data_IF_047301928898
#
_entry.id   IF_047301928898
#
_cell.length_a   1.000
_cell.length_b   1.000
_cell.length_c   1.000
_cell.angle_alpha   90.00
_cell.angle_beta   90.00
_cell.angle_gamma   90.00
#
_symmetry.space_group_name_H-M   'P 1'
#
loop_
_entity.id
_entity.type
_entity.pdbx_description
1 polymer ?
#
# COMPACT_ATOMS: atom_id res chain seq x y z
N UNK A 1 186.13 9.82 56.56
CA UNK A 1 185.02 9.80 57.05
C UNK A 1 184.94 8.03 56.84
N UNK A 2 184.68 7.65 58.94
CA UNK A 2 184.90 6.31 58.88
C UNK A 2 184.35 4.88 58.97
N UNK A 3 185.10 4.05 58.41
CA UNK A 3 184.35 2.85 57.70
C UNK A 3 183.37 2.48 58.88
N UNK A 4 183.22 3.32 59.78
CA UNK A 4 182.17 2.38 60.98
C UNK A 4 180.59 3.01 60.79
N UNK A 5 180.99 4.16 60.22
CA UNK A 5 179.55 4.91 60.18
C UNK A 5 178.59 4.49 58.70
N UNK A 6 179.60 4.31 57.46
CA UNK A 6 178.79 3.58 56.46
C UNK A 6 178.38 2.27 56.94
N UNK A 7 179.12 1.69 57.82
CA UNK A 7 178.13 -0.11 58.37
C UNK A 7 176.74 0.30 58.97
N UNK A 8 177.03 1.65 60.08
CA UNK A 8 175.76 1.78 60.68
C UNK A 8 174.82 2.55 59.26
N UNK A 9 175.22 3.16 58.57
CA UNK A 9 174.29 3.61 57.43
C UNK A 9 173.66 2.50 56.47
N UNK A 10 174.96 1.58 56.14
CA UNK A 10 174.51 0.30 55.35
C UNK A 10 173.22 -0.85 56.59
N UNK A 11 173.00 -0.56 57.45
CA UNK A 11 172.29 -1.11 58.49
C UNK A 11 171.46 -0.76 58.44
N UNK A 12 170.99 0.34 58.72
CA UNK A 12 170.01 1.60 58.68
C UNK A 12 169.31 1.39 57.74
N UNK A 13 169.66 1.19 56.43
CA UNK A 13 169.13 1.37 55.03
C UNK A 13 168.27 -0.12 54.98
N UNK A 14 169.40 -1.22 54.96
CA UNK A 14 168.34 -2.41 55.15
C UNK A 14 167.16 -2.42 55.59
N UNK A 15 167.38 -2.16 57.17
CA UNK A 15 166.52 -2.01 58.01
C UNK A 15 165.18 -1.59 57.59
N UNK A 16 165.20 0.10 56.69
CA UNK A 16 164.34 0.88 56.13
C UNK A 16 163.63 0.42 54.58
N UNK A 17 164.60 -0.52 54.01
CA UNK A 17 164.42 -1.42 53.33
C UNK A 17 163.39 -2.93 53.29
N UNK A 18 163.87 -3.21 54.38
CA UNK A 18 162.56 -4.78 55.18
C UNK A 18 161.89 -3.74 55.85
N UNK A 19 161.35 -2.78 56.36
CA UNK A 19 160.50 -2.22 56.88
C UNK A 19 159.44 -1.34 55.94
N UNK A 20 160.18 -0.93 54.98
CA UNK A 20 159.29 -0.80 53.54
C UNK A 20 158.80 -1.67 53.07
N UNK A 21 159.47 -3.53 52.74
CA UNK A 21 159.07 -4.05 52.25
C UNK A 21 157.67 -4.99 52.92
N UNK A 22 157.96 -5.00 53.78
CA UNK A 22 157.01 -5.40 55.10
C UNK A 22 155.71 -4.40 54.71
N UNK A 23 155.57 -3.30 54.84
CA UNK A 23 154.74 -2.46 54.77
C UNK A 23 154.18 -2.71 52.97
N UNK A 24 154.66 -2.62 51.93
CA UNK A 24 154.45 -2.62 51.05
C UNK A 24 154.05 -4.33 50.38
N UNK A 25 154.38 -5.32 51.35
CA UNK A 25 153.69 -6.14 51.88
C UNK A 25 152.23 -6.39 52.00
N UNK A 26 152.24 -5.68 53.49
CA UNK A 26 150.96 -5.89 53.94
C UNK A 26 150.10 -5.41 53.40
N UNK A 27 150.60 -3.90 52.55
CA UNK A 27 149.72 -3.57 51.38
C UNK A 27 148.97 -4.23 50.14
N UNK A 28 149.92 -4.67 50.18
CA UNK A 28 149.82 -5.95 48.43
C UNK A 28 149.00 -6.68 48.81
N UNK A 29 149.14 -7.39 50.15
CA UNK A 29 148.01 -8.49 50.87
C UNK A 29 146.58 -7.92 51.00
N UNK A 30 146.36 -6.66 51.40
CA UNK A 30 145.40 -5.81 51.80
C UNK A 30 144.74 -5.23 50.69
N UNK A 31 145.66 -5.02 49.37
CA UNK A 31 145.12 -4.70 48.12
C UNK A 31 144.54 -6.64 47.38
N UNK A 32 144.94 -7.11 47.36
CA UNK A 32 144.57 -8.44 47.12
C UNK A 32 143.66 -8.96 47.63
N UNK A 33 143.55 -8.93 48.98
CA UNK A 33 142.22 -9.24 49.30
C UNK A 33 141.21 -7.93 48.98
N UNK A 34 140.94 -6.87 48.65
CA UNK A 34 140.33 -5.83 48.26
C UNK A 34 140.02 -6.48 46.62
N UNK A 35 141.08 -7.15 46.58
CA UNK A 35 140.50 -7.80 44.76
C UNK A 35 139.85 -8.73 44.92
N UNK A 36 139.76 -9.58 45.45
CA UNK A 36 139.00 -11.02 46.38
C UNK A 36 137.69 -10.43 46.47
N UNK A 37 137.58 -9.60 47.44
CA UNK A 37 136.09 -9.15 48.01
C UNK A 37 135.60 -8.71 46.81
N UNK A 38 135.93 -7.23 45.86
CA UNK A 38 135.57 -6.78 44.45
C UNK A 38 135.05 -8.14 43.84
N UNK A 39 136.48 -9.17 43.47
CA UNK A 39 135.17 -10.31 42.31
C UNK A 39 134.61 -11.24 42.71
N UNK A 40 134.40 -11.48 44.35
CA UNK A 40 133.29 -12.04 44.92
C UNK A 40 131.98 -11.16 44.39
N UNK A 41 132.09 -9.65 44.90
CA UNK A 41 130.82 -9.18 45.03
C UNK A 41 130.51 -9.46 43.32
N UNK A 42 131.51 -8.70 42.47
CA UNK A 42 130.83 -8.81 40.93
C UNK A 42 130.22 -10.11 40.55
N UNK A 43 130.49 -10.77 41.25
CA UNK A 43 130.76 -12.78 40.70
C UNK A 43 128.70 -12.84 41.20
N UNK A 44 128.33 -11.83 42.33
CA UNK A 44 127.42 -12.12 43.29
C UNK A 44 125.90 -10.61 42.36
N UNK A 45 126.66 -9.73 41.64
CA UNK A 45 126.08 -8.85 41.16
C UNK A 45 125.65 -9.83 39.72
N UNK A 46 126.64 -10.33 38.92
CA UNK A 46 126.45 -11.39 37.52
C UNK A 46 125.22 -12.08 37.75
N UNK A 47 125.37 -12.64 39.13
CA UNK A 47 124.58 -13.92 39.32
C UNK A 47 122.86 -13.26 39.61
N UNK A 48 122.96 -11.83 40.52
CA UNK A 48 122.11 -11.38 40.63
C UNK A 48 121.37 -10.72 39.16
N UNK A 49 122.28 -10.40 38.28
CA UNK A 49 121.63 -9.90 36.80
C UNK A 49 121.05 -10.62 35.79
N UNK A 50 121.80 -11.44 36.13
CA UNK A 50 121.21 -12.83 35.55
C UNK A 50 120.02 -13.67 35.90
N UNK A 51 119.79 -13.54 36.90
CA UNK A 51 118.53 -13.94 37.73
C UNK A 51 117.39 -13.31 37.39
N UNK A 52 117.68 -11.66 37.33
CA UNK A 52 116.63 -10.11 36.84
C UNK A 52 116.31 -10.87 35.62
N UNK A 53 117.34 -10.82 34.63
CA UNK A 53 116.96 -11.05 33.11
C UNK A 53 115.96 -12.36 32.87
N UNK A 54 116.53 -13.80 33.16
CA UNK A 54 115.38 -14.73 33.23
C UNK A 54 114.07 -14.00 33.91
N UNK A 55 114.26 -13.61 34.80
CA UNK A 55 112.61 -12.93 35.49
C UNK A 55 112.07 -12.11 34.62
N UNK A 56 112.68 -11.35 33.81
CA UNK A 56 112.17 -10.07 32.96
C UNK A 56 111.39 -11.31 31.78
N UNK A 57 112.54 -12.29 30.75
CA UNK A 57 112.10 -12.73 29.92
C UNK A 57 111.14 -13.82 30.39
N UNK A 58 110.57 -14.48 31.67
CA UNK A 58 109.71 -14.85 32.02
C UNK A 58 108.24 -13.49 31.76
N UNK A 59 108.22 -12.31 32.82
CA UNK A 59 107.61 -10.95 32.42
C UNK A 59 106.95 -10.85 30.84
N UNK A 60 107.98 -11.02 29.96
CA UNK A 60 107.65 -10.61 28.57
C UNK A 60 107.30 -11.73 28.43
N UNK A 61 107.39 -13.30 28.38
CA UNK A 61 106.55 -14.54 28.08
C UNK A 61 105.07 -14.34 28.35
N UNK A 62 105.18 -13.99 29.64
CA UNK A 62 103.57 -13.97 30.41
C UNK A 62 102.78 -12.95 29.91
N UNK A 63 103.30 -11.73 29.90
CA UNK A 63 102.64 -10.50 28.40
C UNK A 63 102.14 -10.60 27.50
N UNK A 64 103.00 -11.32 26.73
CA UNK A 64 102.48 -11.74 25.05
C UNK A 64 101.65 -13.06 25.10
N UNK A 65 101.80 -13.45 26.45
CA UNK A 65 100.51 -14.87 26.86
C UNK A 65 99.38 -14.02 26.92
N UNK A 66 99.28 -13.10 28.05
CA UNK A 66 97.83 -12.43 28.26
C UNK A 66 97.55 -11.34 27.30
N UNK A 67 98.04 -11.24 26.21
CA UNK A 67 97.84 -10.41 25.16
C UNK A 67 97.27 -11.54 24.04
N UNK A 68 97.79 -12.23 23.80
CA UNK A 68 96.84 -13.64 23.29
C UNK A 68 95.56 -14.17 23.71
N UNK A 69 95.72 -14.33 25.32
CA UNK A 69 94.48 -14.30 25.85
C UNK A 69 93.01 -13.68 25.33
N UNK A 70 93.28 -12.48 25.89
CA UNK A 70 92.91 -10.78 25.71
C UNK A 70 91.93 -10.93 24.37
N UNK A 71 93.02 -11.23 22.97
CA UNK A 71 92.51 -11.35 21.69
C UNK A 71 91.51 -12.38 21.67
N UNK A 72 91.64 -13.45 21.96
CA UNK A 72 90.85 -14.69 21.69
C UNK A 72 89.32 -14.27 23.15
N UNK A 73 89.53 -13.45 23.62
CA UNK A 73 88.36 -13.06 24.76
C UNK A 73 87.56 -11.66 23.81
N UNK A 74 88.61 -10.78 23.07
CA UNK A 74 88.23 -9.97 22.60
C UNK A 74 86.82 -10.21 21.43
N UNK A 75 87.66 -11.44 20.38
CA UNK A 75 87.08 -12.07 19.58
C UNK A 75 85.83 -12.98 19.96
N UNK A 76 85.82 -13.84 21.31
CA UNK A 76 84.40 -14.64 21.65
C UNK A 76 83.54 -13.31 22.66
N UNK A 77 83.48 -12.41 22.73
CA UNK A 77 82.80 -11.19 23.15
C UNK A 77 82.12 -10.37 21.63
N UNK A 78 82.88 -10.20 20.58
CA UNK A 78 82.64 -9.66 19.14
C UNK A 78 81.38 -10.95 18.56
N UNK A 79 81.81 -12.68 18.65
CA UNK A 79 80.77 -13.12 18.56
C UNK A 79 79.78 -13.33 18.92
N UNK A 80 79.76 -13.26 20.53
CA UNK A 80 78.22 -13.10 21.09
C UNK A 80 77.69 -12.10 21.12
N UNK A 81 78.38 -11.05 20.67
CA UNK A 81 77.78 -9.27 20.63
C UNK A 81 76.62 -9.52 19.17
N UNK A 82 77.35 -10.34 17.91
CA UNK A 82 77.02 -10.23 17.00
C UNK A 82 75.72 -11.48 16.77
N UNK A 83 75.98 -12.67 17.61
CA UNK A 83 74.95 -13.41 17.69
C UNK A 83 73.46 -13.09 18.59
N UNK A 84 73.63 -12.11 19.47
CA UNK A 84 72.78 -11.94 20.13
C UNK A 84 72.15 -10.67 19.63
N UNK A 85 72.76 -9.84 19.03
CA UNK A 85 72.28 -9.23 17.78
C UNK A 85 71.50 -9.36 16.54
N UNK A 86 71.87 -10.67 15.84
CA UNK A 86 71.04 -11.36 15.27
C UNK A 86 70.14 -11.71 15.85
N UNK A 87 69.80 -12.62 16.99
CA UNK A 87 68.41 -13.16 17.84
C UNK A 87 67.78 -11.82 18.24
N UNK A 88 68.37 -10.59 18.53
CA UNK A 88 67.18 -9.59 18.72
C UNK A 88 66.16 -9.18 17.84
N UNK A 89 67.28 -8.95 16.53
CA UNK A 89 66.21 -8.41 15.11
C UNK A 89 65.88 -9.62 14.84
N UNK A 90 65.88 -11.39 14.80
CA UNK A 90 65.15 -12.03 14.49
C UNK A 90 63.59 -12.27 15.57
N UNK A 91 64.19 -11.60 17.15
CA UNK A 91 62.80 -11.87 17.90
C UNK A 91 61.69 -10.76 17.06
N UNK A 92 62.63 -9.41 17.26
CA UNK A 92 61.86 -8.00 17.04
C UNK A 92 60.70 -7.88 15.61
N UNK A 93 61.74 -8.83 14.52
CA UNK A 93 60.99 -9.28 13.02
C UNK A 93 59.38 -10.02 13.26
N UNK A 94 59.92 -11.06 14.33
CA UNK A 94 58.53 -11.84 14.77
C UNK A 94 58.05 -10.86 15.46
N UNK A 95 57.69 -10.16 16.27
CA UNK A 95 57.13 -9.50 17.06
C UNK A 95 56.24 -8.51 16.55
N UNK A 96 56.57 -7.38 15.30
CA UNK A 96 56.21 -6.99 14.36
C UNK A 96 54.84 -8.02 13.70
N UNK A 97 55.49 -8.93 13.11
CA UNK A 97 54.68 -9.76 12.33
C UNK A 97 53.16 -10.36 13.33
N UNK A 98 54.07 -10.36 14.37
CA UNK A 98 52.36 -10.76 15.45
C UNK A 98 52.14 -9.47 15.64
N UNK A 99 52.34 -8.43 15.63
CA UNK A 99 51.36 -7.27 15.71
C UNK A 99 50.49 -7.33 14.74
N UNK A 100 51.08 -6.99 13.61
CA UNK A 100 50.48 -6.77 12.39
C UNK A 100 49.46 -7.79 11.85
N UNK A 101 49.71 -9.39 12.42
CA UNK A 101 48.32 -10.42 12.71
C UNK A 101 47.07 -10.05 13.71
N UNK A 102 47.89 -9.18 14.39
CA UNK A 102 46.71 -9.20 16.35
C UNK A 102 45.91 -7.78 15.06
N UNK A 103 46.17 -6.91 14.56
CA UNK A 103 45.65 -5.63 14.17
C UNK A 103 44.85 -6.20 12.83
N UNK A 104 45.07 -7.15 12.22
CA UNK A 104 44.46 -7.73 11.29
C UNK A 104 42.70 -8.24 11.77
N UNK A 105 43.35 -9.34 12.72
CA UNK A 105 42.62 -9.80 13.28
C UNK A 105 41.69 -8.54 14.19
N UNK A 106 41.93 -7.67 14.82
CA UNK A 106 40.82 -6.47 15.35
C UNK A 106 39.78 -6.20 14.42
N UNK A 107 40.42 -5.97 13.49
CA UNK A 107 39.92 -5.01 12.12
C UNK A 107 38.85 -6.18 11.66
N UNK A 108 39.31 -7.22 11.44
CA UNK A 108 38.13 -8.57 11.39
C UNK A 108 37.18 -8.37 12.29
N UNK A 109 37.53 -8.55 13.40
CA UNK A 109 36.40 -8.72 14.25
C UNK A 109 35.60 -7.53 14.82
N UNK A 110 35.88 -6.55 14.49
CA UNK A 110 34.73 -4.97 14.58
C UNK A 110 34.04 -5.02 13.04
N UNK A 111 34.79 -5.52 12.08
CA UNK A 111 33.65 -5.61 10.84
C UNK A 111 32.51 -6.52 11.23
N UNK A 112 32.85 -7.74 11.76
CA UNK A 112 32.08 -9.21 12.38
C UNK A 112 30.84 -8.05 13.06
N UNK A 113 31.15 -7.68 14.16
CA UNK A 113 30.58 -7.02 15.28
C UNK A 113 29.18 -6.17 14.60
N UNK A 114 29.88 -5.08 13.60
CA UNK A 114 28.88 -4.08 13.04
C UNK A 114 28.29 -5.40 12.14
N UNK A 115 28.37 -5.91 11.65
CA UNK A 115 27.15 -7.07 10.50
C UNK A 115 26.67 -7.82 11.55
N UNK A 116 26.70 -7.72 12.93
CA UNK A 116 26.00 -8.45 13.65
C UNK A 116 24.85 -7.74 13.71
N UNK A 117 25.29 -6.49 14.60
CA UNK A 117 24.62 -5.09 14.95
C UNK A 117 23.47 -5.25 13.87
N UNK A 118 23.75 -4.65 12.86
CA UNK A 118 23.21 -5.02 11.19
C UNK A 118 21.96 -5.63 10.99
N UNK A 119 22.38 -6.92 11.58
CA UNK A 119 21.38 -8.41 11.05
C UNK A 119 20.34 -8.00 12.36
N UNK A 120 20.96 -8.15 14.17
CA UNK A 120 20.27 -7.60 15.21
C UNK A 120 19.28 -6.23 14.88
N UNK A 121 19.42 -5.83 14.17
CA UNK A 121 17.98 -3.89 13.62
C UNK A 121 17.80 -5.09 12.40
N UNK A 122 17.84 -5.73 11.85
CA UNK A 122 17.25 -6.00 10.72
C UNK A 122 16.17 -7.75 11.08
N UNK A 123 16.36 -8.17 11.77
CA UNK A 123 15.97 -9.06 12.67
C UNK A 123 14.59 -8.18 13.58
N UNK A 124 15.17 -6.89 14.10
CA UNK A 124 13.66 -6.33 14.92
C UNK A 124 12.49 -6.19 13.78
N UNK A 125 13.18 -5.36 12.93
CA UNK A 125 12.36 -4.80 11.81
C UNK A 125 11.61 -5.45 11.72
N UNK A 126 11.68 -6.94 11.47
CA UNK A 126 11.56 -7.56 10.27
C UNK A 126 10.38 -8.12 11.33
N UNK A 127 10.24 -8.59 12.73
CA UNK A 127 9.43 -8.49 13.50
C UNK A 127 8.40 -7.62 14.24
N UNK A 128 9.06 -6.35 13.89
CA UNK A 128 7.73 -5.22 13.48
C UNK A 128 6.85 -5.20 12.56
N UNK A 129 7.47 -5.60 10.85
CA UNK A 129 6.16 -6.06 9.91
C UNK A 129 5.54 -7.09 9.97
N UNK A 130 6.09 -8.17 10.73
CA UNK A 130 5.10 -9.41 11.07
C UNK A 130 4.36 -8.84 11.58
N UNK A 131 4.64 -7.81 13.08
CA UNK A 131 3.12 -7.72 13.86
C UNK A 131 2.43 -7.29 13.05
N UNK A 132 2.82 -5.81 12.34
CA UNK A 132 1.89 -5.15 11.71
C UNK A 132 1.25 -6.09 10.56
N UNK A 133 1.64 -6.78 9.97
CA UNK A 133 0.75 -7.56 8.46
C UNK A 133 -0.19 -8.78 9.91
N UNK A 134 0.36 -9.31 11.14
CA UNK A 134 -0.85 -9.86 11.83
C UNK A 134 -2.03 -8.95 12.13
N UNK A 135 -1.82 -7.85 12.75
CA UNK A 135 -2.69 -6.86 12.64
C UNK A 135 -3.47 -7.01 11.54
N UNK A 136 -3.29 -6.36 10.30
CA UNK A 136 -4.01 -6.17 9.35
C UNK A 136 -4.69 -7.38 8.87
N UNK A 137 -3.98 -8.58 8.83
CA UNK A 137 -4.98 -10.30 8.84
C UNK A 137 -5.93 -9.79 9.85
N UNK A 138 -5.78 -10.04 11.34
CA UNK A 138 -7.68 -9.51 11.98
C UNK A 138 -8.24 -8.92 11.61
N UNK A 139 -7.95 -7.49 11.18
CA UNK A 139 -8.50 -6.78 11.22
C UNK A 139 -9.01 -6.73 9.53
N UNK A 140 -8.63 -7.69 8.33
CA UNK A 140 -9.93 -8.06 7.36
C UNK A 140 -10.42 -9.65 7.57
N UNK A 141 -9.98 -10.17 8.76
CA UNK A 141 -11.09 -11.41 8.90
C UNK A 141 -12.37 -11.06 9.72
N UNK A 142 -12.42 -9.73 10.33
CA UNK A 142 -13.02 -9.08 11.53
C UNK A 142 -14.18 -8.28 10.66
N UNK A 143 -13.40 -7.58 9.56
CA UNK A 143 -14.29 -7.34 8.52
C UNK A 143 -14.80 -8.27 7.54
N UNK A 144 -14.53 -9.16 6.74
CA UNK A 144 -15.05 -10.33 6.01
C UNK A 144 -15.78 -10.91 6.70
N UNK A 145 -15.76 -11.21 8.58
CA UNK A 145 -17.12 -11.98 8.86
C UNK A 145 -18.19 -10.90 9.03
N UNK A 146 -17.95 -9.79 9.12
CA UNK A 146 -19.06 -8.85 8.92
C UNK A 146 -19.82 -8.46 8.27
N UNK A 147 -19.03 -8.76 6.96
CA UNK A 147 -19.83 -8.41 5.87
C UNK A 147 -20.33 -9.89 5.39
N UNK A 148 -20.10 -11.01 5.38
CA UNK A 148 -20.71 -12.29 5.76
C UNK A 148 -22.08 -12.62 6.67
N UNK A 149 -21.76 -11.67 7.88
CA UNK A 149 -23.00 -11.83 8.54
C UNK A 149 -24.09 -10.78 8.36
N UNK A 150 -23.51 -9.53 7.74
CA UNK A 150 -24.79 -8.61 6.88
C UNK A 150 -25.34 -9.39 6.32
N UNK A 151 -24.48 -10.34 4.87
CA UNK A 151 -25.06 -10.77 3.59
C UNK A 151 -25.94 -11.86 4.44
N UNK A 152 -25.49 -12.44 5.26
CA UNK A 152 -26.72 -14.26 5.78
C UNK A 152 -28.24 -13.12 6.07
N UNK A 153 -27.69 -12.05 7.08
CA UNK A 153 -29.27 -11.18 7.72
C UNK A 153 -30.13 -10.64 6.60
N UNK A 154 -29.16 -10.19 5.62
CA UNK A 154 -30.09 -9.41 4.23
C UNK A 154 -30.81 -10.93 3.34
N UNK A 155 -29.88 -11.60 2.98
CA UNK A 155 -30.56 -13.05 2.86
C UNK A 155 -31.70 -14.04 3.63
N UNK A 156 -31.77 -13.96 4.52
CA UNK A 156 -32.39 -14.06 5.78
C UNK A 156 -33.59 -13.36 5.92
N UNK A 157 -33.69 -12.17 5.60
CA UNK A 157 -34.45 -11.06 5.37
C UNK A 157 -35.73 -11.25 3.91
N UNK A 158 -34.43 -11.18 3.07
CA UNK A 158 -34.79 -11.99 1.36
C UNK A 158 -35.69 -13.18 1.06
N UNK A 159 -35.69 -14.46 2.29
CA UNK A 159 -36.31 -15.61 1.81
C UNK A 159 -37.87 -15.02 2.85
N UNK A 160 -37.45 -14.85 3.81
CA UNK A 160 -39.00 -14.35 4.77
C UNK A 160 -39.89 -13.64 3.62
N UNK A 161 -39.48 -12.51 2.93
CA UNK A 161 -39.99 -11.84 2.46
C UNK A 161 -40.58 -12.47 0.88
N UNK A 162 -39.95 -13.67 0.50
CA UNK A 162 -40.31 -14.48 -0.65
C UNK A 162 -41.24 -15.45 0.12
N UNK A 163 -41.51 -15.73 1.04
CA UNK A 163 -42.32 -16.58 1.30
C UNK A 163 -44.22 -15.68 1.74
N UNK A 164 -43.78 -14.55 2.09
CA UNK A 164 -44.83 -13.75 2.71
C UNK A 164 -45.52 -13.50 1.06
N UNK A 165 -44.65 -13.39 0.06
CA UNK A 165 -44.81 -13.18 -1.50
C UNK A 165 -46.00 -13.88 -1.84
N UNK A 166 -45.06 -15.78 -1.59
CA UNK A 166 -45.43 -16.96 -2.17
C UNK A 166 -47.25 -17.02 -1.11
N UNK A 167 -47.12 -17.08 0.29
CA UNK A 167 -48.41 -16.99 0.75
C UNK A 167 -49.35 -16.08 0.35
N UNK A 168 -49.25 -14.79 0.33
CA UNK A 168 -50.50 -14.08 -0.47
C UNK A 168 -50.59 -14.56 -2.02
N UNK A 169 -50.20 -14.71 -2.69
CA UNK A 169 -50.36 -15.02 -4.12
C UNK A 169 -51.33 -16.52 -4.08
N UNK A 170 -50.88 -17.62 -3.32
CA UNK A 170 -51.40 -18.49 -2.96
C UNK A 170 -53.32 -17.87 -2.59
N UNK A 171 -53.57 -17.23 -1.37
CA UNK A 171 -54.40 -16.69 -1.13
C UNK A 171 -54.94 -15.93 -2.40
N UNK A 172 -54.56 -14.72 -3.16
CA UNK A 172 -55.32 -14.44 -4.32
C UNK A 172 -56.03 -15.36 -5.66
N UNK A 173 -54.83 -16.30 -5.79
CA UNK A 173 -55.28 -17.68 -6.31
C UNK A 173 -56.77 -17.80 -6.24
N UNK A 174 -56.81 -18.30 -5.11
CA UNK A 174 -58.16 -19.06 -3.86
C UNK A 174 -59.10 -17.97 -4.39
N UNK A 175 -59.16 -16.43 -4.11
CA UNK A 175 -60.14 -15.73 -4.32
C UNK A 175 -60.16 -15.73 -5.96
N UNK A 176 -59.20 -15.88 -6.81
CA UNK A 176 -59.87 -15.73 -8.38
C UNK A 176 -60.03 -17.07 -9.00
N UNK A 177 -60.14 -18.20 -7.82
CA UNK A 177 -60.92 -19.02 -8.85
C UNK A 177 -61.93 -19.03 -8.01
N UNK A 178 -62.41 -18.80 -6.53
CA UNK A 178 -63.78 -18.50 -6.21
C UNK A 178 -64.67 -17.32 -6.76
N UNK A 179 -63.86 -16.44 -7.45
CA UNK A 179 -64.41 -15.39 -8.60
C UNK A 179 -65.26 -16.12 -9.73
N UNK A 180 -64.01 -16.73 -10.29
CA UNK A 180 -64.45 -17.49 -11.66
C UNK A 180 -65.66 -18.60 -11.44
N UNK A 181 -65.84 -19.31 -10.47
CA UNK A 181 -67.00 -20.01 -9.49
C UNK A 181 -68.61 -19.21 -9.86
N UNK A 182 -67.99 -17.94 -9.00
CA UNK A 182 -69.70 -17.04 -8.77
C UNK A 182 -69.75 -16.36 -10.16
N UNK A 183 -68.90 -16.24 -11.60
CA UNK A 183 -69.16 -15.97 -12.42
C UNK A 183 -70.22 -16.96 -13.38
N UNK A 184 -69.39 -17.68 -13.18
CA UNK A 184 -69.98 -19.11 -14.07
C UNK A 184 -71.37 -19.45 -13.16
N UNK A 185 -72.01 -19.37 -12.02
CA UNK A 185 -73.16 -19.18 -11.49
C UNK A 185 -74.22 -18.11 -11.87
N UNK A 186 -73.68 -16.84 -12.27
CA UNK A 186 -74.00 -15.77 -12.33
C UNK A 186 -74.40 -16.22 -13.86
N UNK A 187 -73.96 -17.06 -14.90
CA UNK A 187 -74.11 -17.26 -16.28
C UNK A 187 -75.16 -17.84 -16.37
N UNK A 188 -75.28 -18.74 -15.57
CA UNK A 188 -76.24 -19.89 -15.70
C UNK A 188 -77.77 -19.70 -15.13
N UNK A 189 -77.46 -18.35 -13.89
CA UNK A 189 -78.56 -17.66 -13.67
C UNK A 189 -79.15 -17.06 -14.94
N UNK A 190 -78.31 -15.84 -15.21
CA UNK A 190 -78.86 -15.06 -16.35
C UNK A 190 -79.32 -16.16 -18.04
N UNK A 191 -79.11 -17.04 -18.62
CA UNK A 191 -79.37 -17.93 -19.21
C UNK A 191 -80.62 -18.30 -18.65
N UNK A 192 -81.00 -18.57 -17.30
CA UNK A 192 -82.14 -18.96 -16.99
C UNK A 192 -82.91 -18.18 -16.99
N UNK A 193 -82.64 -16.77 -16.48
CA UNK A 193 -83.92 -15.32 -16.55
C UNK A 193 -83.99 -15.20 -17.88
N UNK A 194 -83.23 -15.59 -18.99
CA UNK A 194 -83.48 -14.97 -20.53
C UNK A 194 -84.24 -16.30 -21.11
N UNK A 195 -84.46 -17.26 -21.13
CA UNK A 195 -85.49 -18.28 -21.16
C UNK A 195 -86.55 -17.86 -20.36
N UNK A 196 -86.75 -17.04 -19.32
CA UNK A 196 -88.40 -17.21 -18.51
C UNK A 196 -88.63 -16.03 -19.11
N UNK A 197 -87.96 -14.94 -19.64
CA UNK A 197 -88.43 -13.86 -20.20
C UNK A 197 -88.67 -14.20 -21.76
N UNK A 198 -88.21 -15.29 -22.64
CA UNK A 198 -88.99 -15.58 -24.14
C UNK A 198 -90.23 -16.33 -23.68
N UNK A 199 -90.27 -16.87 -22.45
CA UNK A 199 -91.81 -17.92 -22.37
C UNK A 199 -92.73 -16.55 -22.16
N UNK A 200 -92.39 -15.92 -20.99
CA UNK A 200 -93.35 -14.61 -20.75
C UNK A 200 -93.43 -13.66 -22.11
N UNK A 201 -92.67 -13.26 -23.00
CA UNK A 201 -92.80 -13.00 -24.33
C UNK A 201 -93.98 -13.60 -25.24
N UNK A 202 -93.07 -14.66 -25.41
CA UNK A 202 -95.05 -15.84 -25.98
C UNK A 202 -95.73 -15.73 -25.77
N UNK A 203 -96.15 -16.02 -24.07
CA UNK A 203 -97.17 -15.78 -23.11
C UNK A 203 -98.26 -15.01 -24.03
N UNK A 204 -97.19 -13.66 -23.78
CA UNK A 204 -98.16 -12.32 -23.34
C UNK A 204 -98.30 -12.01 -25.27
N UNK A 205 -97.52 -12.76 -26.16
CA UNK A 205 -98.23 -12.52 -27.51
C UNK A 205 -98.84 -13.38 -28.14
N UNK A 206 -99.29 -14.45 -27.29
CA UNK A 206 -100.34 -15.38 -27.12
C UNK A 206 -101.78 -14.73 -26.57
N UNK A 207 -101.55 -14.43 -25.72
CA UNK A 207 -102.72 -13.24 -25.12
C UNK A 207 -102.86 -11.84 -25.60
N UNK A 208 -101.82 -11.31 -26.33
CA UNK A 208 -102.37 -10.59 -27.43
C UNK A 208 -103.12 -10.57 -28.97
N UNK A 209 -102.53 -11.81 -29.06
CA UNK A 209 -103.35 -12.19 -30.40
C UNK A 209 -104.97 -13.19 -29.58
N UNK A 210 -105.16 -13.27 -28.89
CA UNK A 210 -106.68 -13.89 -28.03
C UNK A 210 -107.32 -12.63 -27.74
N UNK A 211 -106.40 -11.72 -27.45
CA UNK A 211 -107.11 -10.24 -27.29
C UNK A 211 -107.77 -9.35 -28.78
N UNK A 212 -106.45 -9.46 -29.69
CA UNK A 212 -107.07 -9.09 -31.09
C UNK A 212 -108.27 -10.03 -31.63
N UNK A 213 -108.56 -11.55 -31.57
CA UNK A 213 -109.66 -12.08 -32.16
C UNK A 213 -110.57 -11.49 -30.94
N UNK A 214 -110.94 -11.80 -29.87
CA UNK A 214 -111.46 -10.91 -29.23
C UNK A 214 -112.01 -8.95 -29.17
N UNK A 215 -111.32 -8.45 -30.05
CA UNK A 215 -111.28 -7.05 -30.07
C UNK A 215 -112.28 -6.82 -31.30
N UNK A 216 -111.33 -7.94 -32.46
CA UNK A 216 -111.95 -8.69 -33.77
C UNK A 216 -113.26 -9.04 -33.87
N UNK A 217 -114.16 -9.92 -33.19
CA UNK A 217 -114.82 -10.65 -32.23
C UNK A 217 -116.12 -9.31 -32.07
N UNK A 218 -115.76 -8.48 -31.32
CA UNK A 218 -115.92 -7.02 -30.81
C UNK A 218 -116.21 -6.05 -32.15
N UNK A 219 -115.18 -5.94 -32.87
CA UNK A 219 -115.52 -5.22 -34.03
C UNK A 219 -116.29 -5.90 -35.09
N UNK A 220 -116.45 -6.77 -35.40
CA UNK A 220 -117.54 -7.50 -36.26
C UNK A 220 -118.55 -7.65 -35.09
N UNK A 221 -118.92 -7.65 -34.14
CA UNK A 221 -120.36 -7.68 -33.60
C UNK A 221 -120.77 -6.38 -33.83
N UNK A 222 -119.58 -5.31 -33.24
CA UNK A 222 -120.16 -3.63 -33.67
C UNK A 222 -120.60 -3.41 -34.59
N UNK A 223 -120.06 -3.82 -35.84
CA UNK A 223 -120.17 -3.50 -36.90
C UNK A 223 -121.66 -4.07 -37.32
N UNK A 224 -122.19 -5.48 -37.10
CA UNK A 224 -123.35 -5.76 -36.97
C UNK A 224 -124.56 -4.82 -36.31
N UNK A 225 -123.57 -4.66 -34.94
CA UNK A 225 -124.41 -3.75 -34.58
C UNK A 225 -124.47 -2.22 -34.97
N UNK A 226 -123.46 -1.79 -36.56
CA UNK A 226 -123.83 -0.39 -36.72
C UNK A 226 -124.35 -0.59 -38.30
N UNK A 227 -124.35 -1.99 -38.43
CA UNK A 227 -125.67 -2.21 -39.53
C UNK A 227 -127.02 -1.86 -38.89
N UNK A 228 -127.39 -2.88 -37.81
CA UNK A 228 -128.52 -2.77 -37.02
C UNK A 228 -128.77 -1.34 -36.92
N UNK A 229 -127.89 -0.32 -36.25
CA UNK A 229 -127.92 1.14 -35.97
C UNK A 229 -127.73 1.89 -37.51
N UNK A 230 -127.16 1.58 -38.85
CA UNK A 230 -127.16 1.78 -39.80
C UNK A 230 -128.65 1.88 -40.06
N UNK A 231 -129.55 0.75 -39.79
CA UNK A 231 -130.96 0.54 -40.09
C UNK A 231 -131.66 1.77 -39.57
N UNK A 232 -131.06 1.40 -38.65
CA UNK A 232 -131.58 3.18 -36.75
C UNK A 232 -131.19 4.21 -37.94
N UNK A 233 -129.99 4.21 -37.98
CA UNK A 233 -129.39 5.76 -38.64
C UNK A 233 -129.63 5.95 -40.50
N UNK A 234 -130.04 4.64 -40.93
CA UNK A 234 -131.61 5.20 -42.38
C UNK A 234 -132.47 5.79 -41.55
N UNK A 235 -133.22 5.74 -40.63
CA UNK A 235 -133.87 6.68 -39.55
C UNK A 235 -133.74 7.73 -39.16
N UNK A 236 -132.18 7.86 -39.07
CA UNK A 236 -131.57 9.38 -37.87
C UNK A 236 -130.48 10.48 -39.10
N UNK A 237 -130.14 9.55 -40.02
CA UNK A 237 -129.61 10.60 -40.92
C UNK A 237 -130.65 11.52 -41.76
N UNK A 238 -132.05 11.07 -41.21
CA UNK A 238 -132.19 12.81 -41.54
C UNK A 238 -131.93 14.28 -40.55
N UNK A 239 -130.73 13.79 -40.08
CA UNK A 239 -129.90 14.89 -38.93
C UNK A 239 -128.58 14.46 -38.76
N UNK A 240 -127.97 15.39 -39.89
CA UNK A 240 -127.05 16.18 -39.90
C UNK A 240 -125.24 15.91 -38.85
N UNK A 241 -124.29 15.66 -40.18
CA UNK A 241 -122.99 16.52 -40.12
C UNK A 241 -122.29 16.85 -39.03
N UNK A 242 -121.16 16.14 -39.21
CA UNK A 242 -119.80 16.98 -38.95
C UNK A 242 -119.01 16.52 -37.79
N UNK A 243 -117.61 16.60 -37.13
CA UNK A 243 -116.79 16.36 -37.69
C UNK A 243 -115.09 15.79 -36.46
N UNK A 244 -113.85 15.23 -36.53
CA UNK A 244 -112.83 15.27 -36.87
C UNK A 244 -112.41 15.13 -35.63
N UNK A 245 -111.54 13.92 -35.13
CA UNK A 245 -109.86 14.25 -35.56
C UNK A 245 -109.36 14.27 -33.93
N UNK A 246 -108.66 12.89 -33.39
CA UNK A 246 -107.32 12.54 -33.20
C UNK A 246 -106.02 13.51 -32.81
N UNK A 247 -105.13 13.59 -32.35
CA UNK A 247 -104.41 12.27 -31.58
C UNK A 247 -103.18 12.56 -31.41
N UNK A 248 -101.59 11.53 -30.80
CA UNK A 248 -101.11 12.12 -30.77
C UNK A 248 -100.59 11.93 -28.77
N UNK A 249 -99.70 11.72 -28.03
CA UNK A 249 -98.80 10.31 -27.96
C UNK A 249 -97.27 11.07 -28.31
N UNK A 250 -96.60 10.87 -26.79
CA UNK A 250 -95.29 10.17 -27.12
C UNK A 250 -93.79 11.19 -26.45
N UNK A 251 -93.52 10.79 -24.97
CA UNK A 251 -91.94 10.48 -25.06
C UNK A 251 -91.23 11.33 -24.76
N UNK A 252 -90.53 11.59 -23.29
CA UNK A 252 -88.84 11.29 -23.04
C UNK A 252 -87.85 11.92 -23.78
N UNK A 253 -86.55 12.34 -23.23
CA UNK A 253 -85.20 12.83 -23.37
C UNK A 253 -84.52 12.78 -21.72
N UNK A 254 -83.70 11.83 -21.94
CA UNK A 254 -82.31 11.80 -20.81
C UNK A 254 -81.07 11.64 -21.67
N UNK A 255 -80.35 12.45 -20.98
CA UNK A 255 -78.99 12.47 -21.97
C UNK A 255 -77.91 11.55 -21.40
N UNK A 256 -77.33 11.50 -22.18
CA UNK A 256 -75.86 10.27 -21.79
C UNK A 256 -74.47 10.97 -21.18
N UNK A 257 -73.84 9.94 -20.65
CA UNK A 257 -72.95 10.35 -19.65
C UNK A 257 -71.53 10.57 -20.46
N UNK A 258 -70.47 11.40 -19.91
CA UNK A 258 -69.18 11.43 -20.57
C UNK A 258 -67.95 10.67 -19.99
N UNK A 259 -67.20 10.38 -20.79
CA UNK A 259 -66.24 9.44 -20.59
C UNK A 259 -64.79 10.03 -20.11
N UNK A 260 -63.93 9.61 -19.07
CA UNK A 260 -62.84 9.77 -18.30
C UNK A 260 -61.87 9.72 -19.16
N UNK A 261 -60.48 10.45 -18.83
CA UNK A 261 -59.52 10.68 -19.46
C UNK A 261 -58.32 9.59 -18.91
N UNK A 262 -57.30 9.23 -19.25
CA UNK A 262 -56.35 8.89 -19.24
C UNK A 262 -55.05 10.03 -18.92
N UNK A 263 -54.01 10.07 -18.16
CA UNK A 263 -52.91 11.17 -17.77
C UNK A 263 -51.75 10.81 -18.64
N UNK A 264 -51.18 11.18 -19.21
CA UNK A 264 -49.84 10.88 -20.15
C UNK A 264 -49.16 12.04 -19.42
N UNK A 265 -47.80 12.28 -18.66
CA UNK A 265 -47.01 13.25 -18.19
C UNK A 265 -46.77 13.61 -19.33
N UNK A 266 -46.12 15.16 -19.66
CA UNK A 266 -45.41 15.57 -20.95
C UNK A 266 -43.98 15.07 -21.22
N UNK A 267 -43.57 15.15 -22.12
CA UNK A 267 -42.28 14.57 -22.77
C UNK A 267 -40.93 15.32 -22.01
N UNK A 268 -41.58 16.69 -21.36
CA UNK A 268 -40.69 17.56 -21.06
C UNK A 268 -40.33 16.96 -19.49
N UNK A 269 -41.25 16.24 -18.83
CA UNK A 269 -41.04 15.63 -17.11
C UNK A 269 -40.44 14.21 -17.28
N UNK A 270 -39.56 14.24 -18.22
CA UNK A 270 -38.95 12.37 -18.48
C UNK A 270 -37.27 13.35 -18.89
N UNK A 271 -36.42 13.02 -18.18
CA UNK A 271 -35.43 13.64 -17.91
C UNK A 271 -34.53 12.59 -17.42
N UNK A 272 -33.56 12.13 -18.10
CA UNK A 272 -32.54 11.35 -16.82
C UNK A 272 -31.60 10.88 -18.43
N UNK A 273 -30.26 10.81 -17.44
CA UNK A 273 -28.60 10.72 -18.58
C UNK A 273 -27.99 10.03 -17.68
N UNK A 274 -27.20 9.02 -18.17
CA UNK A 274 -25.71 8.20 -17.94
C UNK A 274 -25.17 8.13 -19.29
N UNK A 275 -24.08 8.43 -18.75
CA UNK A 275 -23.07 8.50 -19.53
C UNK A 275 -21.13 8.15 -19.13
N UNK A 276 -20.63 6.80 -19.93
CA UNK A 276 -19.16 6.75 -19.25
C UNK A 276 -17.81 7.61 -19.69
N UNK A 277 -17.23 7.89 -19.31
CA UNK A 277 -15.92 8.62 -20.04
C UNK A 277 -15.81 8.53 -21.07
N UNK A 278 -14.62 8.05 -21.03
CA UNK A 278 -13.55 7.80 -22.52
C UNK A 278 -12.91 6.10 -22.88
N UNK A 279 -12.91 5.95 -23.78
CA UNK A 279 -11.99 4.47 -24.12
C UNK A 279 -10.27 5.17 -23.83
N UNK A 280 -9.89 5.74 -23.79
CA UNK A 280 -8.85 6.06 -23.86
C UNK A 280 -7.39 5.91 -23.06
N UNK A 281 -7.91 4.73 -21.89
CA UNK A 281 -7.18 4.66 -20.77
C UNK A 281 -7.15 6.15 -20.03
N UNK A 282 -6.03 6.68 -19.55
CA UNK A 282 -5.23 7.31 -18.57
C UNK A 282 -6.12 8.94 -18.93
N UNK A 283 -7.12 9.40 -18.75
CA UNK A 283 -7.12 10.67 -18.30
C UNK A 283 -6.59 11.62 -17.67
N UNK A 284 -5.92 12.55 -17.61
CA UNK A 284 -4.92 13.70 -16.52
C UNK A 284 -3.51 12.94 -16.53
N UNK A 285 -2.57 13.12 -15.26
CA UNK A 285 -3.27 14.37 -15.10
C UNK A 285 -2.69 15.62 -15.82
N UNK A 286 -3.83 16.65 -15.68
CA UNK A 286 -3.57 18.28 -16.49
C UNK A 286 -3.15 19.09 -15.61
N UNK A 287 -2.79 20.09 -16.22
CA UNK A 287 -1.81 20.96 -15.37
C UNK A 287 -3.13 22.24 -14.59
N UNK A 288 -4.07 21.70 -15.27
CA UNK A 288 -5.33 22.83 -14.67
C UNK A 288 -6.57 22.21 -14.56
N UNK A 289 -7.39 22.65 -13.40
CA UNK A 289 -8.59 21.44 -13.84
C UNK A 289 -9.21 21.71 -15.06
N UNK A 290 -9.84 20.67 -15.47
CA UNK A 290 -10.67 20.30 -16.14
C UNK A 290 -12.18 20.16 -16.59
N UNK A 291 -13.13 20.71 -17.18
CA UNK A 291 -13.77 19.86 -17.42
C UNK A 291 -14.24 18.51 -18.57
N UNK A 292 -14.77 17.59 -17.47
CA UNK A 292 -14.48 16.05 -18.35
C UNK A 292 -15.90 15.62 -18.98
N UNK A 293 -15.71 15.44 -20.23
CA UNK A 293 -16.67 15.03 -20.95
C UNK A 293 -16.84 13.57 -21.13
N UNK A 294 -18.03 13.26 -20.24
CA UNK A 294 -18.35 11.91 -20.56
C UNK A 294 -19.19 11.88 -21.98
N UNK A 295 -18.05 11.20 -22.69
CA UNK A 295 -18.39 11.28 -24.15
C UNK A 295 -19.22 9.90 -24.67
N UNK A 296 -19.06 8.86 -23.58
CA UNK A 296 -19.87 7.43 -24.06
C UNK A 296 -21.21 7.69 -23.85
N UNK A 297 -22.50 7.72 -24.48
CA UNK A 297 -23.62 7.87 -24.29
C UNK A 297 -24.12 6.49 -23.86
N UNK A 298 -24.80 5.98 -22.38
CA UNK A 298 -25.55 5.14 -21.94
C UNK A 298 -27.06 5.35 -22.21
N UNK A 299 -27.45 6.57 -21.59
CA UNK A 299 -29.31 6.97 -21.93
C UNK A 299 -29.13 8.24 -21.87
N UNK A 300 -29.78 9.13 -23.02
CA UNK A 300 -29.82 10.74 -22.54
C UNK A 300 -31.28 10.90 -22.75
N UNK A 301 -32.44 10.63 -22.19
CA UNK A 301 -33.74 10.88 -21.98
C UNK A 301 -33.97 12.10 -21.90
N UNK A 302 -34.39 13.53 -22.65
CA UNK A 302 -35.15 14.78 -22.43
C UNK A 302 -33.71 15.66 -23.12
N UNK A 303 -32.43 14.92 -23.78
CA UNK A 303 -31.89 15.54 -24.09
C UNK A 303 -30.58 16.54 -23.24
N UNK A 304 -30.99 16.24 -21.95
CA UNK A 304 -30.41 17.37 -21.16
C UNK A 304 -29.00 17.34 -21.04
N UNK A 305 -28.06 16.26 -21.17
CA UNK A 305 -26.97 16.10 -21.26
C UNK A 305 -25.96 16.59 -22.48
N UNK A 306 -25.22 17.17 -22.44
CA UNK A 306 -24.15 17.95 -23.08
C UNK A 306 -23.17 17.03 -23.81
N UNK A 307 -22.93 15.83 -24.73
CA UNK A 307 -22.34 14.75 -24.72
C UNK A 307 -20.77 15.98 -24.77
N UNK A 308 -21.03 16.76 -25.58
CA UNK A 308 -19.41 17.39 -26.41
C UNK A 308 -19.06 18.05 -25.29
N UNK A 309 -19.70 18.70 -24.54
CA UNK A 309 -19.01 19.58 -23.49
C UNK A 309 -19.05 18.68 -22.13
N UNK A 310 -19.78 17.63 -22.03
CA UNK A 310 -19.65 17.05 -20.34
C UNK A 310 -20.59 18.25 -19.67
N UNK A 311 -21.34 18.53 -20.07
CA UNK A 311 -22.30 19.35 -18.94
C UNK A 311 -24.05 18.86 -19.43
N UNK A 312 -24.44 18.78 -18.33
CA UNK A 312 -26.18 18.60 -18.23
C UNK A 312 -26.74 20.23 -18.12
N UNK A 313 -27.76 20.53 -18.62
CA UNK A 313 -28.51 21.40 -18.54
C UNK A 313 -29.63 21.05 -17.88
N UNK A 314 -30.49 21.84 -16.75
CA UNK A 314 -31.90 21.27 -16.45
C UNK A 314 -33.01 22.01 -17.18
N UNK A 315 -33.87 21.43 -18.07
CA UNK A 315 -34.85 21.86 -18.88
C UNK A 315 -35.96 22.28 -18.27
N UNK A 316 -35.93 21.95 -16.96
CA UNK A 316 -37.64 22.49 -16.00
C UNK A 316 -36.89 23.02 -14.45
N UNK A 317 -37.40 23.63 -13.83
CA UNK A 317 -37.51 23.65 -12.39
C UNK A 317 -37.29 22.09 -11.65
N UNK A 318 -36.58 22.36 -10.43
CA UNK A 318 -36.80 20.65 -9.91
C UNK A 318 -35.99 20.12 -9.36
N UNK A 319 -35.82 19.12 -8.58
CA UNK A 319 -35.11 18.25 -7.62
C UNK A 319 -34.38 17.13 -8.40
N UNK A 320 -33.39 17.31 -8.77
CA UNK A 320 -32.45 16.29 -9.36
C UNK A 320 -31.70 15.27 -8.49
N UNK A 321 -31.48 14.59 -8.97
CA UNK A 321 -30.42 13.52 -8.36
C UNK A 321 -29.12 12.84 -9.49
N UNK A 322 -27.85 13.18 -8.69
CA UNK A 322 -26.68 12.92 -9.48
C UNK A 322 -25.77 11.84 -8.95
N UNK A 323 -25.03 11.13 -9.55
CA UNK A 323 -24.14 9.91 -9.29
C UNK A 323 -23.26 9.16 -9.71
N UNK A 324 -22.19 9.62 -9.51
CA UNK A 324 -20.76 9.74 -10.35
C UNK A 324 -19.35 8.90 -9.72
N UNK A 325 -18.86 8.27 -10.98
CA UNK A 325 -17.99 7.52 -10.27
C UNK A 325 -16.68 7.58 -11.17
N UNK A 326 -16.04 7.85 -9.91
CA UNK A 326 -13.93 8.39 -10.60
C UNK A 326 -12.93 6.79 -10.18
N UNK A 327 -12.63 6.48 -10.94
CA UNK A 327 -12.08 5.47 -11.02
C UNK A 327 -10.87 5.36 -11.84
N UNK A 328 -9.66 4.81 -10.72
CA UNK A 328 -7.75 4.71 -11.53
C UNK A 328 -7.64 3.45 -11.42
N UNK A 329 -6.45 3.57 -11.88
CA UNK A 329 -5.32 2.18 -12.25
C UNK A 329 -4.53 2.54 -11.50
N UNK A 330 -4.03 3.44 -11.16
CA UNK A 330 -2.46 3.44 -11.19
C UNK A 330 -2.63 4.32 -9.61
N UNK A 331 -1.15 4.48 -8.58
CA UNK A 331 -1.39 4.83 -7.79
C UNK A 331 -1.36 6.85 -7.45
N UNK A 332 -1.75 7.24 -6.72
CA UNK A 332 -2.44 8.59 -7.24
C UNK A 332 -3.23 9.13 -6.21
N UNK A 333 -3.76 10.43 -6.64
CA UNK A 333 -4.98 10.83 -5.85
C UNK A 333 -6.12 10.75 -7.66
N UNK A 334 -7.26 10.85 -7.26
CA UNK A 334 -8.52 10.71 -8.21
C UNK A 334 -9.58 11.27 -6.98
N UNK A 335 -10.78 12.08 -7.63
CA UNK A 335 -11.58 12.78 -7.32
C UNK A 335 -11.89 13.71 -8.31
N UNK A 336 -13.13 13.81 -8.44
CA UNK A 336 -13.86 14.89 -9.12
C UNK A 336 -14.76 15.96 -8.08
N UNK A 337 -14.60 16.96 -8.67
CA UNK A 337 -15.81 18.20 -8.66
C UNK A 337 -17.06 18.76 -9.30
N UNK A 338 -17.87 18.46 -8.33
CA UNK A 338 -19.25 18.86 -8.76
C UNK A 338 -19.70 20.22 -8.96
N UNK A 339 -20.07 20.89 -10.22
CA UNK A 339 -20.37 22.33 -10.21
C UNK A 339 -21.84 22.32 -10.70
N UNK A 340 -22.34 23.53 -10.03
CA UNK A 340 -23.37 24.28 -10.31
C UNK A 340 -23.56 25.76 -10.93
N UNK A 341 -23.60 26.17 -11.92
CA UNK A 341 -23.17 27.30 -12.35
C UNK A 341 -21.93 27.97 -11.91
N UNK A 342 -20.93 27.07 -11.84
CA UNK A 342 -19.25 27.98 -11.51
C UNK A 342 -19.09 27.77 -10.12
N UNK A 343 -20.41 27.32 -9.18
CA UNK A 343 -19.77 27.13 -7.91
C UNK A 343 -19.59 26.12 -7.79
N UNK A 344 -18.54 24.92 -6.99
CA UNK A 344 -18.40 23.91 -6.61
C UNK A 344 -19.15 23.66 -5.36
N UNK A 345 -19.89 22.24 -5.66
CA UNK A 345 -21.22 21.57 -4.61
C UNK A 345 -20.89 20.66 -3.76
N UNK A 346 -19.81 20.02 -4.45
CA UNK A 346 -19.56 18.66 -4.26
C UNK A 346 -17.95 18.52 -4.35
N UNK A 347 -16.58 17.56 -3.29
CA UNK A 347 -15.59 17.28 -4.21
C UNK A 347 -15.99 15.76 -3.53
N UNK A 348 -15.37 15.29 -4.34
CA UNK A 348 -14.75 13.42 -4.13
C UNK A 348 -13.28 13.41 -4.38
N UNK A 349 -12.81 13.01 -3.09
CA UNK A 349 -11.34 12.83 -2.86
C UNK A 349 -11.15 11.54 -2.36
N UNK A 350 -10.07 10.32 -2.98
CA UNK A 350 -9.79 9.28 -2.43
C UNK A 350 -8.24 9.42 -3.15
N UNK A 351 -7.42 8.54 -2.15
CA UNK A 351 -6.37 8.23 -2.85
C UNK A 351 -6.12 6.93 -3.06
N UNK A 352 -5.63 6.52 -4.04
CA UNK A 352 -4.61 4.97 -4.57
C UNK A 352 -3.87 5.03 -3.99
N UNK A 353 -3.87 4.26 -3.07
CA UNK A 353 -1.60 4.45 -2.59
C UNK A 353 -1.57 2.63 -2.27
N UNK A 354 -2.70 1.86 -2.58
CA UNK A 354 -2.38 0.21 -2.89
C UNK A 354 -1.63 0.12 -4.45
N UNK A 355 -2.10 0.85 -5.13
CA UNK A 355 -2.01 0.24 -6.76
C UNK A 355 -3.26 -0.38 -7.36
N UNK A 356 -3.57 -0.37 -8.66
CA UNK A 356 -4.51 -0.91 -9.36
C UNK A 356 -6.33 -0.91 -9.06
N UNK A 357 -6.80 -1.62 -9.76
CA UNK A 357 -8.17 -0.02 -9.70
C UNK A 357 -9.06 -0.26 -8.64
N UNK A 358 -8.91 1.11 -8.29
CA UNK A 358 -9.81 1.83 -7.66
C UNK A 358 -11.01 2.74 -7.98
N UNK A 359 -12.10 2.77 -7.16
CA UNK A 359 -13.32 3.37 -7.51
C UNK A 359 -13.70 4.50 -6.56
N UNK A 360 -14.19 5.25 -6.49
CA UNK A 360 -15.02 6.59 -5.53
C UNK A 360 -16.20 6.87 -6.39
N UNK A 361 -17.32 6.74 -5.64
CA UNK A 361 -18.51 6.73 -6.01
C UNK A 361 -19.37 7.54 -4.82
N UNK A 362 -19.95 8.86 -5.93
CA UNK A 362 -20.55 9.81 -4.77
C UNK A 362 -21.61 10.58 -5.43
N UNK A 363 -23.00 10.48 -4.40
CA UNK A 363 -24.31 11.25 -4.99
C UNK A 363 -24.49 12.03 -4.68
N UNK A 364 -25.52 12.85 -5.29
CA UNK A 364 -25.95 14.00 -4.42
C UNK A 364 -27.54 14.58 -4.80
N UNK A 365 -28.59 14.86 -4.15
CA UNK A 365 -30.00 15.98 -4.59
C UNK A 365 -29.49 16.87 -4.50
N UNK A 366 -30.07 17.28 -5.73
CA UNK A 366 -29.54 19.27 -5.66
C UNK A 366 -31.19 19.86 -6.66
N UNK A 367 -31.10 20.77 -5.99
CA UNK A 367 -32.63 21.90 -6.41
C UNK A 367 -31.81 22.39 -7.57
N UNK A 368 -32.30 22.91 -8.86
CA UNK A 368 -32.04 23.59 -9.89
C UNK A 368 -32.96 24.26 -10.80
N UNK A 369 -32.71 25.06 -11.23
CA UNK A 369 -33.82 26.27 -12.24
C UNK A 369 -33.88 25.59 -13.76
N UNK A 370 -34.49 26.06 -13.67
CA UNK A 370 -34.53 25.88 -15.73
C UNK A 370 -33.14 26.50 -15.95
N UNK A 371 -32.10 26.17 -17.17
CA UNK A 371 -31.10 26.73 -17.33
C UNK A 371 -29.64 26.11 -16.50
N UNK A 372 -30.02 26.13 -15.24
CA UNK A 372 -28.99 25.73 -14.47
C UNK A 372 -27.89 24.14 -14.86
N UNK A 373 -26.63 24.77 -15.49
CA UNK A 373 -25.60 23.82 -15.54
C UNK A 373 -24.87 23.19 -14.77
N UNK A 374 -24.86 21.64 -14.69
CA UNK A 374 -24.20 20.72 -13.92
C UNK A 374 -23.13 20.15 -14.84
N UNK A 375 -21.73 20.26 -14.16
CA UNK A 375 -20.64 19.87 -14.53
C UNK A 375 -19.75 18.83 -13.85
N UNK A 376 -18.77 18.02 -14.04
CA UNK A 376 -17.52 17.18 -13.54
C UNK A 376 -16.77 17.86 -13.69
N UNK A 377 -15.30 18.30 -12.67
CA UNK A 377 -13.94 18.29 -13.36
C UNK A 377 -13.25 18.03 -12.17
N UNK A 378 -12.10 17.14 -13.29
CA UNK A 378 -10.88 16.55 -12.44
C UNK A 378 -9.91 17.62 -12.09
N UNK A 379 -9.70 17.99 -10.87
CA UNK A 379 -8.57 18.82 -10.46
C UNK A 379 -7.08 18.55 -10.92
N UNK A 380 -6.50 19.90 -11.12
CA UNK A 380 -4.94 19.77 -11.42
C UNK A 380 -4.18 18.51 -10.73
N UNK A 381 -3.38 18.02 -11.78
CA UNK A 381 -2.42 16.77 -10.98
C UNK A 381 -3.08 15.86 -10.87
N UNK A 382 -4.46 15.46 -11.07
CA UNK A 382 -5.50 13.91 -10.57
C UNK A 382 -5.36 13.37 -11.34
N UNK A 383 -6.07 12.25 -11.55
CA UNK A 383 -5.51 11.55 -12.94
C UNK A 383 -6.84 10.55 -12.48
N UNK A 384 -7.34 9.69 -13.79
CA UNK A 384 -8.75 8.86 -13.64
C UNK A 384 -8.25 7.84 -15.05
N UNK A 385 -8.24 7.04 -14.47
CA UNK A 385 -9.02 5.55 -15.50
C UNK A 385 -9.52 5.54 -16.39
N UNK A 386 -10.33 5.33 -17.39
CA UNK A 386 -11.50 4.48 -18.49
C UNK A 386 -11.10 3.89 -19.87
N UNK A 387 -12.16 2.94 -19.60
CA UNK A 387 -11.69 1.97 -21.08
C UNK A 387 -12.84 1.18 -21.69
N UNK A 388 -13.11 0.91 -22.32
CA UNK A 388 -14.23 0.01 -22.83
C UNK A 388 -15.35 -0.26 -22.23
N UNK A 389 -14.92 -0.86 -20.45
CA UNK A 389 -15.19 -1.59 -19.66
C UNK A 389 -16.38 -0.70 -18.53
N UNK A 390 -16.01 1.06 -19.01
CA UNK A 390 -17.00 1.92 -18.27
C UNK A 390 -16.33 1.92 -16.56
N UNK A 391 -15.63 2.22 -16.27
CA UNK A 391 -15.07 2.76 -15.13
C UNK A 391 -15.47 3.72 -14.55
N UNK A 392 -15.27 4.78 -15.59
CA UNK A 392 -15.97 5.98 -14.50
C UNK A 392 -17.33 6.17 -15.49
N UNK A 393 -18.32 6.66 -14.11
CA UNK A 393 -19.35 7.09 -15.04
C UNK A 393 -20.48 8.14 -14.33
N UNK A 394 -20.74 9.17 -14.87
CA UNK A 394 -21.62 9.97 -14.91
C UNK A 394 -23.28 10.53 -14.91
N UNK A 395 -24.68 9.78 -14.13
CA UNK A 395 -25.74 9.82 -14.30
C UNK A 395 -26.49 10.51 -13.52
N UNK A 396 -27.65 11.65 -14.29
CA UNK A 396 -28.30 12.04 -13.42
C UNK A 396 -30.03 11.99 -14.00
N UNK A 397 -31.12 12.52 -12.59
CA UNK A 397 -32.31 12.12 -13.28
C UNK A 397 -33.04 12.99 -12.43
N UNK A 398 -34.23 13.52 -13.23
CA UNK A 398 -35.36 14.29 -12.67
C UNK A 398 -36.11 13.68 -11.75
N UNK A 399 -36.14 13.76 -10.30
CA UNK A 399 -36.82 13.68 -9.14
C UNK A 399 -38.72 13.39 -8.61
N UNK A 400 -38.89 15.18 -9.20
CA UNK A 400 -39.92 15.77 -9.46
C UNK A 400 -39.53 17.14 -9.71
N UNK A 401 -40.87 17.92 -10.88
CA UNK A 401 -41.05 19.03 -10.68
C UNK A 401 -41.63 20.31 -9.68
N UNK A 402 -40.84 20.78 -9.79
CA UNK A 402 -40.98 21.93 -8.67
C UNK A 402 -41.85 23.83 -9.36
#
# INVERSE_FOLDING_TARGET
>A
MSLMDLWRKLNRSESLQDQVNTEMEERLRAGEKQLDDLQTQRSDVELRLRSTETHLEQLEAHTAALEVTLRVREEQLEHLDSHTSDQISSIESRLTDGLNRTADVELRLRSTETHLEQLEAHTAALEVTLRVREEQLEHLDSHTSDQISSIESRLTDGLNRTADVELRLRSTETHLEQLEAHTAVFTLRLNVTEQLLDELQTESAVRAADLRSVSDGLTEAQEELQVRLGAVAAAVEELNTEGGGKAGVTTSRLLPAAPLKFWCLPEELRVGFSAGLTDSGVVGPFDQETTLVFSKTIINVGHAYNQSAGVFTAPVGGVYFFSFTAADYLKGYMGLHLYRNEQPVFFSLELNDHGGYASSCSSVALQLERGDRVRLSLPASYRLYDDSRNFSVFSGFLLFPL
#
